data_IF_928437095313
#
_entry.id   IF_928437095313
#
_cell.length_a   1.000
_cell.length_b   1.000
_cell.length_c   1.000
_cell.angle_alpha   90.00
_cell.angle_beta   90.00
_cell.angle_gamma   90.00
#
_symmetry.space_group_name_H-M   'P 1'
#
loop_
_entity.id
_entity.type
_entity.pdbx_description
1 polymer ?
#
# COMPACT_ATOMS: atom_id res chain seq x y z
N UNK A 1 -9.25 -19.13 -55.68
CA UNK A 1 -8.78 -19.84 -54.40
C UNK A 1 -8.76 -19.03 -52.68
N UNK A 2 -9.92 -18.68 -52.29
CA UNK A 2 -9.89 -18.10 -50.99
C UNK A 2 -9.86 -18.98 -49.86
N UNK A 3 -8.31 -18.61 -48.95
CA UNK A 3 -8.09 -19.26 -48.19
C UNK A 3 -8.93 -19.02 -46.56
N UNK A 4 -9.55 -19.62 -45.92
CA UNK A 4 -10.54 -18.95 -44.79
C UNK A 4 -9.50 -18.95 -43.40
N UNK A 5 -9.34 -17.68 -43.20
CA UNK A 5 -8.55 -17.66 -42.03
C UNK A 5 -9.72 -18.25 -40.79
N UNK A 6 -9.22 -19.38 -40.28
CA UNK A 6 -9.57 -19.86 -39.44
C UNK A 6 -10.48 -19.27 -38.09
N UNK A 7 -11.12 -19.51 -37.48
CA UNK A 7 -12.35 -19.09 -36.60
C UNK A 7 -11.21 -19.60 -34.92
N UNK A 8 -10.34 -19.78 -34.94
CA UNK A 8 -9.82 -20.45 -33.89
C UNK A 8 -9.44 -19.62 -32.39
N UNK A 9 -8.91 -18.11 -33.16
CA UNK A 9 -9.06 -17.04 -31.73
C UNK A 9 -9.94 -16.60 -31.33
N UNK A 10 -11.40 -16.93 -31.96
CA UNK A 10 -12.45 -16.39 -31.08
C UNK A 10 -13.21 -17.43 -29.74
N UNK A 11 -12.28 -18.83 -29.66
CA UNK A 11 -13.06 -19.44 -28.85
C UNK A 11 -11.80 -19.71 -27.72
N UNK A 12 -11.01 -19.27 -27.63
CA UNK A 12 -9.96 -18.91 -26.61
C UNK A 12 -10.81 -18.30 -25.60
N UNK A 13 -11.15 -16.93 -25.75
CA UNK A 13 -12.44 -16.09 -25.15
C UNK A 13 -13.32 -16.15 -24.14
N UNK A 14 -13.90 -17.50 -25.01
CA UNK A 14 -15.03 -17.90 -24.40
C UNK A 14 -15.07 -18.78 -22.90
N UNK A 15 -14.06 -19.10 -22.70
CA UNK A 15 -13.46 -19.75 -21.52
C UNK A 15 -13.12 -19.08 -20.36
N UNK A 16 -13.05 -17.96 -20.34
CA UNK A 16 -12.44 -17.39 -18.88
C UNK A 16 -13.29 -17.27 -18.02
N UNK A 17 -12.82 -17.96 -16.63
CA UNK A 17 -13.75 -18.30 -15.62
C UNK A 17 -13.74 -17.03 -15.10
N UNK A 18 -15.04 -16.58 -14.73
CA UNK A 18 -15.35 -15.51 -13.54
C UNK A 18 -16.52 -15.95 -12.82
N UNK A 19 -16.19 -15.44 -11.83
CA UNK A 19 -16.87 -15.35 -10.37
C UNK A 19 -18.64 -14.78 -10.44
N UNK A 20 -19.40 -14.90 -10.47
CA UNK A 20 -20.75 -14.34 -9.90
C UNK A 20 -21.16 -14.50 -8.60
N UNK A 21 -21.37 -12.83 -8.05
CA UNK A 21 -21.67 -12.59 -6.69
C UNK A 21 -22.69 -12.20 -6.61
N UNK A 22 -23.68 -12.56 -6.61
CA UNK A 22 -25.24 -12.07 -6.19
C UNK A 22 -25.70 -11.79 -4.86
N UNK A 23 -26.50 -10.37 -4.77
CA UNK A 23 -26.40 -9.48 -3.75
C UNK A 23 -27.91 -8.58 -4.16
N UNK A 24 -28.34 -7.77 -3.26
CA UNK A 24 -29.09 -6.95 -3.34
C UNK A 24 -29.34 -5.61 -3.43
N UNK A 25 -28.27 -5.88 -4.66
CA UNK A 25 -27.61 -4.53 -5.30
C UNK A 25 -28.81 -4.38 -6.57
N UNK A 26 -29.24 -3.09 -7.04
CA UNK A 26 -29.63 -3.05 -8.67
C UNK A 26 -29.09 -2.72 -9.70
N UNK A 27 -28.33 -3.07 -9.78
CA UNK A 27 -26.83 -2.85 -11.45
C UNK A 27 -25.99 -3.96 -11.21
N UNK A 28 -25.77 -4.28 -12.30
CA UNK A 28 -24.27 -5.04 -13.06
C UNK A 28 -23.53 -4.39 -12.74
N UNK A 29 -21.77 -4.80 -12.21
CA UNK A 29 -20.65 -4.05 -12.36
C UNK A 29 -19.65 -5.55 -12.41
N UNK A 30 -18.40 -5.22 -13.29
CA UNK A 30 -17.42 -6.28 -13.09
C UNK A 30 -16.55 -5.41 -12.45
N UNK A 31 -15.49 -6.85 -11.83
CA UNK A 31 -13.88 -6.07 -11.08
C UNK A 31 -13.24 -7.10 -11.50
N UNK A 32 -11.72 -6.33 -11.75
CA UNK A 32 -10.97 -7.33 -12.13
C UNK A 32 -9.75 -7.31 -10.83
N UNK A 33 -9.97 -7.83 -10.46
CA UNK A 33 -8.63 -8.39 -9.01
C UNK A 33 -7.22 -8.61 -9.22
N UNK A 34 -6.64 -7.97 -8.31
CA UNK A 34 -5.06 -7.97 -8.75
C UNK A 34 -4.54 -9.22 -8.60
N UNK A 35 -4.96 -10.22 -8.61
CA UNK A 35 -4.91 -11.70 -9.52
C UNK A 35 -5.03 -12.09 -10.91
N UNK A 36 -6.12 -10.74 -10.96
CA UNK A 36 -6.18 -11.01 -12.69
C UNK A 36 -7.74 -11.91 -12.86
N UNK A 37 -8.26 -12.01 -11.68
CA UNK A 37 -9.79 -12.81 -11.89
C UNK A 37 -10.77 -11.95 -11.42
N UNK A 38 -11.69 -12.54 -12.61
CA UNK A 38 -12.51 -11.88 -13.01
C UNK A 38 -13.73 -11.98 -12.11
N UNK A 39 -14.69 -10.77 -11.40
CA UNK A 39 -15.70 -11.16 -10.74
C UNK A 39 -16.60 -10.19 -11.25
N UNK A 40 -17.94 -10.82 -11.55
CA UNK A 40 -19.05 -10.20 -11.62
C UNK A 40 -20.25 -9.94 -10.32
N UNK A 41 -19.97 -9.07 -10.15
CA UNK A 41 -21.35 -8.69 -8.74
C UNK A 41 -22.68 -8.17 -9.59
N UNK A 42 -23.84 -9.43 -9.66
CA UNK A 42 -25.53 -8.71 -10.04
C UNK A 42 -26.48 -9.27 -8.95
N UNK A 43 -27.44 -8.35 -9.38
CA UNK A 43 -28.42 -8.61 -8.28
C UNK A 43 -29.03 -9.97 -7.94
N UNK A 44 -29.70 -10.35 -7.04
CA UNK A 44 -30.43 -11.53 -6.69
C UNK A 44 -30.67 -12.64 -7.77
N UNK A 45 -31.68 -11.88 -8.92
CA UNK A 45 -32.93 -12.35 -9.61
C UNK A 45 -32.68 -11.78 -11.28
N UNK A 46 -31.25 -11.68 -11.77
CA UNK A 46 -31.01 -11.12 -12.86
C UNK A 46 -30.94 -12.58 -13.75
N UNK A 47 -31.44 -12.18 -14.80
CA UNK A 47 -30.87 -13.68 -15.71
C UNK A 47 -30.03 -13.37 -16.45
N UNK A 48 -28.75 -15.08 -16.33
CA UNK A 48 -27.79 -15.73 -17.12
C UNK A 48 -27.41 -14.84 -18.18
N UNK A 49 -28.28 -14.93 -19.24
CA UNK A 49 -28.03 -14.15 -20.63
C UNK A 49 -27.46 -12.56 -20.29
N UNK A 50 -28.58 -11.92 -19.69
CA UNK A 50 -28.30 -10.57 -19.52
C UNK A 50 -26.62 -10.05 -18.92
N UNK A 51 -26.15 -11.35 -18.20
CA UNK A 51 -24.76 -11.17 -17.34
C UNK A 51 -23.76 -11.32 -18.41
N UNK A 52 -24.58 -12.65 -18.83
CA UNK A 52 -23.03 -12.61 -20.45
C UNK A 52 -23.18 -11.44 -21.40
N UNK A 53 -24.25 -10.94 -21.81
CA UNK A 53 -24.30 -9.86 -23.01
C UNK A 53 -23.93 -8.23 -22.57
N UNK A 54 -23.80 -8.33 -20.70
CA UNK A 54 -22.65 -7.15 -20.16
C UNK A 54 -21.66 -7.82 -20.13
N UNK A 55 -20.80 -9.02 -20.13
CA UNK A 55 -19.34 -9.40 -20.09
C UNK A 55 -19.15 -8.97 -21.73
N UNK A 56 -20.06 -9.61 -22.49
CA UNK A 56 -19.31 -9.42 -23.87
C UNK A 56 -19.29 -7.83 -24.52
N UNK A 57 -20.10 -6.99 -23.96
CA UNK A 57 -19.84 -5.50 -24.00
C UNK A 57 -18.58 -4.82 -23.53
N UNK A 58 -18.00 -5.31 -22.35
CA UNK A 58 -16.95 -5.27 -21.66
C UNK A 58 -15.85 -6.26 -21.85
N UNK A 59 -15.66 -6.70 -22.79
CA UNK A 59 -14.87 -7.71 -23.12
C UNK A 59 -13.12 -7.20 -23.27
N UNK A 60 -12.79 -5.46 -23.80
CA UNK A 60 -12.05 -4.95 -23.73
C UNK A 60 -11.22 -4.82 -22.91
N UNK A 61 -12.55 -3.77 -22.29
CA UNK A 61 -12.01 -3.52 -20.88
C UNK A 61 -11.49 -4.29 -19.44
N UNK A 62 -12.63 -5.25 -19.84
CA UNK A 62 -11.70 -6.89 -18.99
C UNK A 62 -10.49 -7.19 -19.75
N UNK A 63 -9.91 -7.46 -20.38
CA UNK A 63 -8.96 -7.49 -20.82
C UNK A 63 -8.00 -6.60 -20.50
N UNK A 64 -8.05 -5.54 -21.32
CA UNK A 64 -7.12 -4.43 -20.35
C UNK A 64 -6.55 -4.09 -19.34
N UNK A 65 -7.57 -4.92 -18.33
CA UNK A 65 -7.52 -4.15 -17.03
C UNK A 65 -6.84 -5.73 -16.14
N UNK A 66 -7.28 -6.68 -16.91
CA UNK A 66 -6.62 -8.39 -16.53
C UNK A 66 -5.00 -8.31 -16.78
N UNK A 67 -4.63 -7.89 -18.00
CA UNK A 67 -2.88 -7.33 -18.29
C UNK A 67 -2.70 -6.57 -17.05
N UNK A 68 -3.07 -5.43 -17.08
CA UNK A 68 -2.40 -3.90 -16.45
C UNK A 68 -2.79 -4.63 -14.83
N UNK A 69 -3.44 -5.86 -14.26
CA UNK A 69 -3.64 -6.47 -13.08
C UNK A 69 -2.23 -7.34 -12.88
N UNK A 70 -1.82 -8.48 -13.94
CA UNK A 70 -0.73 -9.30 -14.32
C UNK A 70 0.20 -8.83 -13.97
N UNK A 71 0.56 -7.76 -15.25
CA UNK A 71 1.57 -7.44 -15.20
C UNK A 71 2.00 -6.51 -13.90
N UNK A 72 1.26 -5.91 -13.32
CA UNK A 72 1.34 -5.49 -11.90
C UNK A 72 1.87 -6.24 -10.88
N UNK A 73 1.00 -7.36 -10.56
CA UNK A 73 1.89 -8.64 -9.76
C UNK A 73 3.03 -9.19 -10.28
N UNK A 74 3.29 -9.29 -11.11
CA UNK A 74 4.52 -9.87 -11.72
C UNK A 74 5.72 -8.54 -11.32
N UNK A 75 5.67 -7.99 -11.68
CA UNK A 75 6.06 -6.30 -10.66
C UNK A 75 6.68 -6.25 -9.89
N UNK A 76 5.58 -7.08 -9.18
CA UNK A 76 5.08 -6.36 -7.70
C UNK A 76 6.15 -7.95 -6.76
N UNK A 77 5.88 -9.14 -7.80
CA UNK A 77 6.84 -10.21 -7.27
C UNK A 77 7.97 -10.22 -7.34
N UNK A 78 8.57 -9.67 -8.74
CA UNK A 78 9.79 -9.93 -8.85
C UNK A 78 10.81 -8.40 -8.47
N UNK A 79 10.10 -7.31 -7.86
CA UNK A 79 10.38 -6.32 -6.52
C UNK A 79 10.14 -7.14 -4.73
N UNK A 80 9.90 -7.78 -5.08
CA UNK A 80 9.93 -8.89 -3.20
C UNK A 80 11.21 -9.37 -2.95
N UNK A 81 11.62 -8.16 -1.80
CA UNK A 81 12.77 -9.33 -1.10
C UNK A 81 12.27 -10.60 -0.63
N UNK A 82 13.82 -11.18 -0.92
CA UNK A 82 13.63 -12.57 -0.49
C UNK A 82 14.04 -12.37 1.25
N UNK A 83 13.79 -13.56 1.50
CA UNK A 83 14.03 -13.25 2.97
C UNK A 83 15.23 -13.02 3.51
N UNK A 84 15.82 -13.31 3.40
CA UNK A 84 17.08 -13.37 3.33
C UNK A 84 17.51 -11.98 3.56
N UNK A 85 17.23 -11.07 2.44
CA UNK A 85 17.46 -9.90 2.33
C UNK A 85 16.30 -9.17 3.11
N UNK A 86 14.96 -9.59 3.30
CA UNK A 86 14.06 -8.89 3.70
C UNK A 86 14.89 -9.01 5.50
N UNK A 87 15.24 -10.00 5.99
CA UNK A 87 15.91 -10.30 7.65
C UNK A 87 17.40 -9.13 7.73
N UNK A 88 18.15 -8.74 6.43
CA UNK A 88 19.32 -7.95 6.62
C UNK A 88 18.46 -6.23 6.42
N UNK A 89 17.59 -6.09 5.86
CA UNK A 89 17.03 -4.78 5.35
C UNK A 89 16.77 -3.92 7.41
N UNK A 90 16.06 -5.50 7.72
CA UNK A 90 14.73 -5.34 9.03
C UNK A 90 16.32 -4.96 9.98
N UNK A 91 17.16 -5.86 10.08
CA UNK A 91 18.50 -5.68 10.92
C UNK A 91 18.56 -4.13 10.88
N UNK A 92 19.36 -3.72 9.47
CA UNK A 92 19.69 -2.54 9.15
C UNK A 92 18.58 -1.46 9.96
N UNK A 93 17.50 -1.50 9.37
CA UNK A 93 16.46 -0.54 9.60
C UNK A 93 16.09 -0.31 11.50
N UNK A 94 16.38 -1.13 12.38
CA UNK A 94 16.36 -1.11 13.54
C UNK A 94 17.52 -0.51 14.13
N UNK A 95 18.52 -0.35 13.55
CA UNK A 95 20.06 -0.08 13.75
C UNK A 95 19.92 1.14 13.30
N UNK A 96 19.68 1.74 12.54
CA UNK A 96 19.26 3.09 11.95
C UNK A 96 18.51 3.96 12.82
N UNK A 97 17.03 3.40 12.84
CA UNK A 97 16.20 3.85 13.72
C UNK A 97 16.66 4.14 15.24
N UNK A 98 16.90 2.92 15.65
CA UNK A 98 17.81 3.32 17.28
C UNK A 98 18.44 4.30 17.31
N UNK A 99 19.26 4.55 16.08
CA UNK A 99 20.74 5.85 16.33
C UNK A 99 19.65 6.96 16.15
N UNK A 100 18.61 7.45 15.16
CA UNK A 100 18.25 8.85 14.90
C UNK A 100 17.35 8.77 16.16
N UNK A 101 16.86 7.62 16.83
CA UNK A 101 15.57 8.53 17.88
C UNK A 101 16.77 8.70 19.14
N UNK A 102 17.91 7.99 18.97
CA UNK A 102 18.77 8.15 20.06
C UNK A 102 19.54 10.08 20.18
N UNK A 103 20.02 10.23 18.95
CA UNK A 103 20.08 11.36 18.48
C UNK A 103 18.66 12.61 18.60
N UNK A 104 18.22 12.43 17.92
CA UNK A 104 16.89 13.06 18.06
C UNK A 104 16.06 13.43 19.43
N UNK A 105 16.30 12.32 20.10
CA UNK A 105 15.23 12.37 22.01
C UNK A 105 16.15 13.52 22.47
N UNK A 106 17.60 13.73 22.27
CA UNK A 106 18.71 13.89 23.04
C UNK A 106 18.30 15.55 22.46
N UNK A 107 18.52 15.90 21.41
CA UNK A 107 18.25 17.24 20.68
C UNK A 107 16.89 17.99 21.11
N UNK A 108 15.83 17.05 21.14
CA UNK A 108 14.19 17.74 21.65
C UNK A 108 14.56 17.54 23.19
N UNK A 109 15.28 17.43 23.68
CA UNK A 109 15.52 17.17 25.57
C UNK A 109 14.28 15.88 26.19
N UNK A 110 13.56 14.91 25.04
CA UNK A 110 12.92 14.30 25.24
C UNK A 110 13.65 12.51 25.87
N UNK A 111 12.70 11.62 26.65
CA UNK A 111 12.89 10.52 26.90
C UNK A 111 12.29 9.47 26.06
N UNK A 112 12.28 8.06 26.08
CA UNK A 112 11.85 7.38 25.35
C UNK A 112 12.30 5.94 25.80
N UNK A 113 10.64 5.24 25.48
CA UNK A 113 10.80 3.67 26.20
C UNK A 113 11.76 2.52 25.02
N UNK A 114 10.63 1.18 24.76
CA UNK A 114 11.47 0.47 23.91
C UNK A 114 11.05 1.27 22.86
N UNK A 115 12.35 0.73 21.88
CA UNK A 115 11.47 0.26 20.12
C UNK A 115 11.45 -0.55 19.64
N UNK A 116 10.75 -0.68 19.03
CA UNK A 116 10.19 -2.26 18.41
C UNK A 116 10.03 -1.84 16.93
N UNK A 117 10.77 -2.47 16.09
CA UNK A 117 10.47 -2.54 14.36
C UNK A 117 8.95 -3.65 14.38
N UNK A 118 8.21 -2.91 13.59
CA UNK A 118 7.17 -3.88 13.05
C UNK A 118 7.36 -3.45 11.34
N UNK A 119 6.20 -4.63 10.65
CA UNK A 119 5.77 -4.33 9.25
C UNK A 119 4.31 -3.96 9.41
N UNK A 120 3.77 -2.82 9.47
CA UNK A 120 2.69 -2.57 9.56
C UNK A 120 1.84 -1.52 8.42
N UNK A 121 0.74 -1.68 8.03
CA UNK A 121 -0.23 -1.64 6.86
C UNK A 121 -0.47 -0.25 6.53
N UNK A 122 -0.92 0.46 7.84
CA UNK A 122 -1.57 1.66 8.20
C UNK A 122 -0.20 2.40 8.45
N UNK A 123 0.69 2.27 9.12
CA UNK A 123 1.47 3.14 10.16
C UNK A 123 3.03 3.02 9.80
N UNK A 124 3.14 4.43 9.34
CA UNK A 124 5.09 4.19 9.72
C UNK A 124 6.03 4.39 11.20
N UNK A 125 5.09 5.04 12.07
CA UNK A 125 5.40 5.00 13.13
C UNK A 125 4.16 5.15 14.40
N UNK A 126 4.27 4.90 15.78
CA UNK A 126 3.19 5.15 16.35
C UNK A 126 4.32 5.22 17.95
N UNK A 127 3.84 5.93 18.36
CA UNK A 127 3.94 6.71 20.05
C UNK A 127 3.35 6.55 21.44
N UNK A 128 3.80 5.44 22.30
CA UNK A 128 2.76 4.72 23.06
C UNK A 128 2.81 6.51 24.37
N UNK A 129 1.71 6.44 25.35
CA UNK A 129 1.43 7.40 26.39
C UNK A 129 2.45 6.35 27.12
N UNK A 130 3.12 5.57 27.13
CA UNK A 130 4.43 5.06 28.37
C UNK A 130 5.81 5.41 27.48
N UNK A 131 5.83 6.39 26.39
CA UNK A 131 6.60 6.25 25.43
C UNK A 131 7.44 5.56 24.96
N UNK A 132 6.99 3.99 24.69
CA UNK A 132 7.32 3.23 23.66
C UNK A 132 7.26 3.50 22.23
N UNK A 133 7.49 3.15 21.37
CA UNK A 133 8.36 3.82 20.05
C UNK A 133 7.84 2.33 18.75
N UNK A 134 7.40 2.38 18.11
CA UNK A 134 7.40 1.55 17.02
C UNK A 134 7.39 2.22 15.98
N UNK A 135 8.03 1.40 14.80
CA UNK A 135 8.48 2.19 13.77
C UNK A 135 8.48 1.07 12.76
N UNK A 136 8.10 1.14 10.77
CA UNK A 136 7.49 0.51 10.33
C UNK A 136 9.45 -0.07 9.37
N UNK A 137 9.50 -0.88 9.74
CA UNK A 137 11.10 -1.14 8.85
C UNK A 137 11.46 -0.93 7.23
N UNK A 138 10.33 -0.49 6.58
CA UNK A 138 10.78 0.05 5.42
C UNK A 138 10.97 1.45 5.07
N UNK A 139 10.61 2.07 6.27
CA UNK A 139 11.28 3.82 6.43
C UNK A 139 12.47 3.80 5.79
N UNK A 140 13.28 2.39 5.98
CA UNK A 140 15.20 2.52 5.63
C UNK A 140 15.55 2.30 4.28
N UNK A 141 13.81 2.06 3.33
CA UNK A 141 13.98 2.12 2.02
C UNK A 141 13.46 3.48 1.23
N UNK A 142 13.30 4.96 2.09
CA UNK A 142 12.91 5.92 1.73
C UNK A 142 14.03 6.84 2.00
N UNK A 143 13.68 8.19 1.44
CA UNK A 143 14.95 9.27 1.74
C UNK A 143 14.84 9.45 3.12
N UNK A 144 15.98 9.31 3.53
CA UNK A 144 16.31 9.94 4.70
C UNK A 144 15.80 10.71 5.80
N UNK A 145 15.53 11.78 5.03
CA UNK A 145 14.70 12.81 5.36
C UNK A 145 13.29 12.54 6.15
N UNK A 146 12.96 11.38 5.33
CA UNK A 146 11.64 11.09 5.42
C UNK A 146 11.30 9.99 7.16
N UNK A 147 12.20 9.37 6.84
CA UNK A 147 12.79 8.52 7.98
C UNK A 147 12.75 9.59 9.20
N UNK A 148 13.61 10.39 9.14
CA UNK A 148 14.22 12.10 10.01
C UNK A 148 12.81 11.98 10.72
N UNK A 149 11.75 12.64 9.54
CA UNK A 149 10.41 13.31 10.09
C UNK A 149 9.18 12.23 10.73
N UNK A 150 9.67 11.21 10.18
CA UNK A 150 8.71 10.17 11.62
C UNK A 150 9.19 10.10 12.72
N UNK A 151 10.67 9.88 12.83
CA UNK A 151 11.39 10.10 14.59
C UNK A 151 10.91 11.04 14.95
N UNK A 152 11.34 12.33 14.43
CA UNK A 152 10.59 13.72 15.11
C UNK A 152 9.31 13.57 15.85
N UNK A 153 8.21 12.86 14.83
CA UNK A 153 7.20 13.12 15.04
C UNK A 153 7.07 12.04 16.03
N UNK A 154 7.14 11.20 16.02
CA UNK A 154 7.05 9.94 17.37
C UNK A 154 7.31 10.52 18.21
N UNK A 155 8.75 11.17 18.37
CA UNK A 155 9.31 11.57 19.78
C UNK A 155 9.04 12.95 19.68
N UNK A 156 7.96 13.95 19.15
CA UNK A 156 7.07 14.56 19.35
C UNK A 156 5.81 14.29 20.36
N UNK A 157 5.54 13.57 20.27
CA UNK A 157 4.63 12.94 21.05
C UNK A 157 4.72 12.69 22.47
N UNK A 158 6.17 12.66 23.41
CA UNK A 158 6.41 12.82 24.19
C UNK A 158 6.35 14.07 24.80
N UNK A 159 6.23 14.97 24.11
CA UNK A 159 5.56 16.98 24.82
C UNK A 159 4.28 17.04 23.71
N UNK A 160 4.15 16.34 23.31
CA UNK A 160 2.51 16.69 22.99
C UNK A 160 1.53 15.34 22.38
N UNK A 161 0.92 14.97 22.90
CA UNK A 161 0.07 13.44 22.58
C UNK A 161 -0.82 14.07 21.00
N UNK A 162 -1.26 15.01 21.08
CA UNK A 162 -2.55 15.48 20.14
C UNK A 162 -2.00 16.40 18.69
N UNK A 163 -2.24 15.53 17.92
CA UNK A 163 -2.03 16.25 16.59
C UNK A 163 -2.03 17.81 16.56
N UNK A 164 -1.73 18.44 17.78
CA UNK A 164 -2.48 19.92 18.08
C UNK A 164 -1.86 21.12 17.07
N UNK A 165 -2.23 22.00 16.81
CA UNK A 165 -0.98 23.60 16.37
C UNK A 165 0.34 23.46 17.01
N UNK A 166 0.06 22.85 18.73
CA UNK A 166 1.64 22.84 19.88
C UNK A 166 2.17 21.60 19.19
N UNK A 167 1.54 20.31 18.75
CA UNK A 167 2.70 19.22 18.18
C UNK A 167 3.97 19.19 17.06
N UNK A 168 3.03 20.66 16.02
CA UNK A 168 3.16 20.69 14.83
C UNK A 168 4.54 21.98 15.19
N UNK A 169 3.86 22.78 16.29
CA UNK A 169 5.33 23.67 16.56
C UNK A 169 6.73 22.94 17.05
N UNK A 170 5.97 21.92 17.85
CA UNK A 170 7.37 21.29 18.04
C UNK A 170 8.09 20.42 17.45
N UNK A 171 7.34 19.79 15.78
CA UNK A 171 7.87 19.50 15.18
C UNK A 171 8.85 20.44 13.94
N UNK A 172 8.46 21.14 13.75
CA UNK A 172 9.22 22.53 13.27
C UNK A 172 9.80 22.96 13.47
N UNK A 173 10.54 22.92 15.07
CA UNK A 173 11.36 23.44 15.55
C UNK A 173 12.73 22.44 15.73
N UNK A 174 12.50 21.17 15.41
CA UNK A 174 13.17 20.08 15.13
C UNK A 174 13.62 19.82 13.99
N UNK A 175 12.33 19.99 12.92
CA UNK A 175 12.69 19.99 11.40
C UNK A 175 11.92 20.96 10.66
N UNK A 176 12.51 22.12 10.44
CA UNK A 176 11.52 23.39 9.33
C UNK A 176 10.82 23.23 8.55
N UNK A 177 11.65 22.15 7.58
CA UNK A 177 10.70 22.02 6.41
C UNK A 177 9.75 20.43 6.55
N UNK A 178 9.48 20.23 7.75
CA UNK A 178 9.05 18.88 8.02
C UNK A 178 7.78 18.66 7.00
N UNK A 179 6.94 19.69 6.89
CA UNK A 179 5.63 19.99 5.98
C UNK A 179 5.81 19.15 4.21
N UNK A 180 7.18 19.57 3.79
CA UNK A 180 8.17 18.74 2.19
C UNK A 180 7.59 17.01 2.97
N UNK A 181 7.85 16.85 3.53
CA UNK A 181 8.05 15.05 4.47
C UNK A 181 7.37 14.29 4.79
N UNK A 182 6.38 15.61 5.23
CA UNK A 182 4.80 14.46 5.47
C UNK A 182 4.40 14.47 4.10
N UNK A 183 4.35 15.40 3.03
CA UNK A 183 3.24 15.62 1.57
C UNK A 183 4.28 14.41 0.78
N UNK A 184 5.57 14.56 0.90
CA UNK A 184 6.25 13.59 0.51
C UNK A 184 5.50 11.62 0.55
N UNK A 185 4.97 11.63 2.21
CA UNK A 185 5.00 10.30 2.59
C UNK A 185 3.62 9.93 2.44
N UNK A 186 2.99 10.88 2.27
CA UNK A 186 1.78 11.08 2.01
C UNK A 186 1.18 10.87 0.38
N UNK A 187 2.43 10.93 -0.75
CA UNK A 187 2.04 10.75 -1.17
C UNK A 187 2.40 9.62 -2.03
N UNK A 188 3.65 9.05 -1.32
CA UNK A 188 4.62 8.21 -2.00
C UNK A 188 4.79 6.85 -1.21
N UNK A 189 4.13 6.88 -0.07
CA UNK A 189 4.51 5.84 1.01
C UNK A 189 3.64 4.58 0.77
N UNK A 190 2.87 5.00 -0.37
CA UNK A 190 1.79 3.54 -0.40
C UNK A 190 2.48 2.80 -1.58
N UNK A 191 3.79 3.27 -2.27
CA UNK A 191 4.42 2.74 -3.26
C UNK A 191 5.73 1.68 -2.35
N UNK A 192 5.70 1.59 -0.91
CA UNK A 192 6.75 0.68 -0.29
C UNK A 192 5.35 -0.09 0.55
#
# INVERSE_FOLDING_TARGET
STQGYSSAASDVYKRQPYEIVYSARKTLAVQVKADGSVVVRAPKRMAKYKIEAFLKEKQDWIHTHREKALAAAEQKAANRLTEAERKAVVKRAAQMLAEKTAHFAKEMGVTYGRITIREQKTRWGSCSSAGNLNYNWKLVLMPERVMDYVVIHELAHRKEMNHSARFYAVVAQQMPDYKVWQSWLKEHGREY
#
